data_IF_655428753736
#
_entry.id   IF_655428753736
#
_cell.length_a   1.000
_cell.length_b   1.000
_cell.length_c   1.000
_cell.angle_alpha   90.00
_cell.angle_beta   90.00
_cell.angle_gamma   90.00
#
_symmetry.space_group_name_H-M   'P 1'
#
loop_
_entity.id
_entity.type
_entity.pdbx_description
1 polymer ?
#
# COMPACT_ATOMS: atom_id res chain seq x y z
N UNK A 1 -1.92 -2.95 -20.50
CA UNK A 1 -1.57 -2.25 -20.48
C UNK A 1 -2.44 -1.23 -21.89
N UNK A 2 -3.05 -0.08 -21.81
CA UNK A 2 -3.22 0.97 -23.12
C UNK A 2 -2.28 1.45 -23.75
N UNK A 3 -2.18 1.62 -24.65
CA UNK A 3 -1.43 2.93 -25.33
C UNK A 3 -1.87 4.35 -23.94
N UNK A 4 -2.86 4.66 -23.77
CA UNK A 4 -2.76 5.54 -22.84
C UNK A 4 -2.31 5.56 -21.37
N UNK A 5 -2.18 4.29 -21.05
CA UNK A 5 -1.74 4.19 -19.56
C UNK A 5 -0.16 3.97 -19.27
N UNK A 6 0.77 3.99 -20.38
CA UNK A 6 1.91 4.10 -21.27
C UNK A 6 2.16 5.78 -21.09
N UNK A 7 1.68 6.21 -21.76
CA UNK A 7 1.47 7.70 -21.82
C UNK A 7 1.52 8.63 -20.64
N UNK A 8 0.29 8.15 -19.88
CA UNK A 8 0.41 8.52 -18.18
C UNK A 8 1.10 8.17 -17.81
N UNK A 9 1.65 7.09 -17.37
CA UNK A 9 3.02 6.67 -16.51
C UNK A 9 3.95 7.37 -16.95
N UNK A 10 4.24 7.75 -17.90
CA UNK A 10 5.62 8.20 -18.68
C UNK A 10 5.57 9.87 -18.17
N UNK A 11 4.82 10.21 -17.97
CA UNK A 11 4.73 12.27 -17.47
C UNK A 11 5.66 12.47 -16.27
N UNK A 12 6.29 13.46 -16.34
CA UNK A 12 6.80 13.43 -14.90
C UNK A 12 5.79 14.56 -13.69
N UNK A 13 5.84 13.63 -12.67
CA UNK A 13 4.49 14.01 -11.63
C UNK A 13 5.12 14.73 -10.48
N UNK A 14 4.50 15.88 -10.04
CA UNK A 14 4.78 16.09 -8.33
C UNK A 14 3.52 15.48 -8.34
N UNK A 15 3.49 15.37 -6.60
CA UNK A 15 2.10 14.86 -5.77
C UNK A 15 2.58 15.79 -4.20
N UNK A 16 1.16 17.16 -4.26
CA UNK A 16 1.34 17.78 -3.14
C UNK A 16 0.54 17.33 -2.30
N UNK A 17 0.10 16.40 -2.00
CA UNK A 17 -0.40 15.33 -1.00
C UNK A 17 -0.89 14.02 -1.10
N UNK A 18 0.67 13.73 -0.24
CA UNK A 18 0.49 12.36 0.41
C UNK A 18 0.67 12.04 1.61
N UNK A 19 -0.09 11.17 2.84
CA UNK A 19 0.27 10.69 3.90
C UNK A 19 1.10 9.65 3.63
N UNK A 20 1.94 9.79 4.44
CA UNK A 20 3.18 8.62 4.28
C UNK A 20 3.10 7.40 4.92
N UNK A 21 2.44 7.45 5.67
CA UNK A 21 1.39 6.10 6.53
C UNK A 21 0.14 6.00 5.94
N UNK A 22 -0.77 6.30 4.53
CA UNK A 22 -1.37 6.19 4.12
C UNK A 22 -1.05 5.11 2.98
N UNK A 23 0.79 5.31 2.74
CA UNK A 23 1.35 4.85 1.56
C UNK A 23 2.06 3.39 2.24
N UNK A 24 1.52 2.98 3.73
CA UNK A 24 1.98 1.61 3.84
C UNK A 24 1.25 0.64 3.56
N UNK A 25 2.01 -0.38 2.44
CA UNK A 25 1.49 -1.83 2.01
C UNK A 25 0.96 -2.63 3.43
N UNK A 26 -0.09 -3.57 2.13
CA UNK A 26 -0.11 -4.55 3.51
C UNK A 26 1.15 -5.65 3.50
N UNK A 27 2.20 -5.65 2.77
CA UNK A 27 3.13 -6.34 2.47
C UNK A 27 4.06 -6.15 3.45
N UNK A 28 4.35 -5.09 3.56
CA UNK A 28 5.02 -3.96 4.30
C UNK A 28 4.86 -4.35 5.71
N UNK A 29 3.58 -3.76 6.02
CA UNK A 29 3.19 -4.33 7.29
C UNK A 29 3.40 -5.32 8.55
N UNK A 30 3.68 -6.49 7.32
CA UNK A 30 3.68 -7.74 8.02
C UNK A 30 5.38 -7.50 7.69
N UNK A 31 5.75 -7.58 7.24
CA UNK A 31 7.94 -7.29 7.12
C UNK A 31 8.10 -6.32 7.96
N UNK A 32 7.58 -4.96 8.22
CA UNK A 32 7.90 -4.42 9.50
C UNK A 32 7.46 -4.77 10.98
N UNK A 33 6.45 -5.89 10.60
CA UNK A 33 6.14 -5.80 12.24
C UNK A 33 7.04 -7.19 13.14
N UNK A 34 7.59 -7.97 11.60
CA UNK A 34 8.45 -9.74 11.84
C UNK A 34 10.11 -8.88 12.35
N UNK A 35 10.33 -7.74 11.17
CA UNK A 35 11.48 -7.11 11.59
C UNK A 35 11.72 -5.98 13.20
N UNK A 36 10.32 -5.73 13.59
CA UNK A 36 10.73 -5.16 14.93
C UNK A 36 9.97 -5.57 15.88
N UNK A 37 9.86 -7.03 15.81
CA UNK A 37 9.02 -8.28 16.61
C UNK A 37 7.79 -7.45 17.40
N UNK A 38 6.76 -6.88 16.56
CA UNK A 38 5.75 -6.52 16.97
C UNK A 38 4.88 -7.43 16.70
N UNK A 39 3.34 -7.88 17.53
CA UNK A 39 2.25 -8.71 16.67
C UNK A 39 1.33 -7.50 16.30
N UNK A 40 0.76 -7.98 15.21
CA UNK A 40 -0.41 -6.97 14.60
C UNK A 40 -1.60 -8.23 15.07
N UNK A 41 -2.94 -7.90 14.67
CA UNK A 41 -4.35 -8.36 15.02
C UNK A 41 -4.36 -8.37 13.68
N UNK A 42 -3.64 -9.23 12.47
CA UNK A 42 -3.97 -9.90 11.29
C UNK A 42 -3.19 -11.55 10.96
N UNK A 43 -4.03 -12.23 10.13
CA UNK A 43 -3.13 -13.50 10.43
C UNK A 43 -2.63 -13.54 8.99
N UNK A 44 -3.23 -12.81 8.02
CA UNK A 44 -2.40 -12.78 6.67
C UNK A 44 -2.79 -11.16 5.91
N UNK A 45 -2.00 -11.11 4.98
CA UNK A 45 -1.92 -10.01 4.02
C UNK A 45 -3.57 -9.86 2.98
N UNK A 46 -4.25 -11.26 3.34
CA UNK A 46 -5.58 -10.38 2.68
C UNK A 46 -6.48 -10.29 3.57
N UNK A 47 -5.91 -10.52 4.69
CA UNK A 47 -6.84 -10.22 6.22
C UNK A 47 -7.35 -8.30 6.37
N UNK A 48 -5.49 -8.26 5.75
CA UNK A 48 -5.26 -7.01 6.31
C UNK A 48 -6.11 -5.88 4.96
N UNK A 49 -5.73 -6.43 3.49
CA UNK A 49 -6.76 -6.16 2.42
C UNK A 49 -8.34 -5.89 2.91
N UNK A 50 -8.80 -7.38 3.31
CA UNK A 50 -10.42 -6.89 3.50
C UNK A 50 -10.55 -5.88 4.37
N UNK A 51 -9.64 -5.69 5.36
CA UNK A 51 -10.04 -4.69 6.68
C UNK A 51 -10.04 -3.22 6.08
N UNK A 52 -9.66 -3.03 4.57
CA UNK A 52 -9.36 -2.02 3.37
C UNK A 52 -11.12 -1.80 2.68
N UNK A 53 -11.70 -2.86 2.97
CA UNK A 53 -13.09 -2.81 2.02
C UNK A 53 -14.56 -1.82 3.07
N UNK A 54 -13.93 -0.62 2.52
CA UNK A 54 -15.02 0.33 3.07
C UNK A 54 -16.45 0.63 2.01
N UNK A 55 -17.34 0.45 2.76
CA UNK A 55 -18.60 0.46 2.14
C UNK A 55 -19.12 1.67 2.01
#
# INVERSE_FOLDING_TARGET
MSDLDTFITGLPKAELHLHIEGSLEPEQMFEFAQRNSVEIPYNSVEEVRAAYEFN
#
